data_IF_635776814897
#
_entry.id   IF_635776814897
#
_cell.length_a   1.000
_cell.length_b   1.000
_cell.length_c   1.000
_cell.angle_alpha   90.00
_cell.angle_beta   90.00
_cell.angle_gamma   90.00
#
_symmetry.space_group_name_H-M   'P 1'
#
loop_
_entity.id
_entity.type
_entity.pdbx_description
1 polymer ?
#
# COMPACT_ATOMS: atom_id res chain seq x y z
N UNK A 1 11.48 22.09 -12.95
CA UNK A 1 10.57 22.05 -11.39
C UNK A 1 10.96 20.66 -10.62
N UNK A 2 11.43 20.97 -9.59
CA UNK A 2 11.39 19.95 -8.66
C UNK A 2 10.26 19.57 -8.15
N UNK A 3 9.39 18.45 -8.89
CA UNK A 3 8.16 17.27 -8.44
C UNK A 3 8.63 16.90 -6.85
N UNK A 4 7.76 17.29 -5.76
CA UNK A 4 7.86 16.62 -4.63
C UNK A 4 7.73 15.63 -4.56
N UNK A 5 8.10 14.38 -4.42
CA UNK A 5 7.57 13.16 -4.53
C UNK A 5 7.16 12.68 -3.59
N UNK A 6 7.03 13.39 -2.73
CA UNK A 6 6.35 13.23 -1.23
C UNK A 6 4.42 13.52 -1.40
N UNK A 7 4.34 15.17 -1.51
CA UNK A 7 3.48 16.09 -2.45
C UNK A 7 2.79 14.53 -3.24
N UNK A 8 3.45 13.92 -4.42
CA UNK A 8 2.52 12.91 -4.89
C UNK A 8 2.23 12.03 -3.92
N UNK A 9 2.97 11.31 -3.36
CA UNK A 9 2.74 9.83 -2.24
C UNK A 9 1.85 10.32 -1.65
N UNK A 10 1.78 11.60 -0.71
CA UNK A 10 0.79 11.66 0.30
C UNK A 10 -0.88 12.18 -0.53
N UNK A 11 -0.68 12.60 -1.83
CA UNK A 11 -2.15 12.77 -2.93
C UNK A 11 -2.49 11.22 -2.89
N UNK A 12 -1.88 10.07 -3.35
CA UNK A 12 -2.01 8.64 -3.44
C UNK A 12 -3.01 8.27 -1.75
N UNK A 13 -1.95 8.33 -0.88
CA UNK A 13 -2.19 7.95 0.40
C UNK A 13 -3.85 8.59 0.80
N UNK A 14 -3.86 9.84 0.60
CA UNK A 14 -5.22 10.79 1.26
C UNK A 14 -6.32 9.85 -0.22
N UNK A 15 -6.50 9.45 -1.61
CA UNK A 15 -7.17 9.37 -2.52
C UNK A 15 -7.41 7.77 -1.64
N UNK A 16 -6.77 6.70 -1.31
CA UNK A 16 -6.50 5.45 -0.87
C UNK A 16 -7.41 5.42 0.41
N UNK A 17 -7.22 6.24 1.22
CA UNK A 17 -8.06 6.41 2.40
C UNK A 17 -9.30 6.87 2.63
N UNK A 18 -9.74 7.29 1.04
CA UNK A 18 -11.32 8.09 1.10
C UNK A 18 -12.04 6.77 0.31
N UNK A 19 -11.17 5.74 -0.28
CA UNK A 19 -12.04 5.22 -1.60
C UNK A 19 -13.46 4.03 -1.16
N UNK A 20 -14.36 4.20 -1.72
CA UNK A 20 -15.11 3.75 -1.34
C UNK A 20 -14.95 2.16 -1.62
N UNK A 21 -15.10 1.55 -0.63
CA UNK A 21 -14.71 0.16 -0.80
C UNK A 21 -15.80 -0.75 -1.35
N UNK A 22 -15.77 -1.91 -2.10
CA UNK A 22 -16.80 -2.58 -2.44
C UNK A 22 -17.71 -3.39 -1.57
N UNK A 23 -18.80 -3.92 -1.18
CA UNK A 23 -19.52 -4.87 0.13
C UNK A 23 -19.24 -5.95 0.14
N UNK A 24 -18.64 -6.66 -1.36
CA UNK A 24 -18.13 -7.57 -1.72
C UNK A 24 -16.84 -8.16 -1.19
N UNK A 25 -15.95 -7.36 -0.82
CA UNK A 25 -14.61 -7.95 -0.80
C UNK A 25 -14.55 -8.61 0.41
N UNK A 26 -13.87 -10.13 0.66
CA UNK A 26 -13.83 -10.89 1.05
C UNK A 26 -12.20 -11.39 1.57
N UNK A 27 -11.04 -10.94 0.89
CA UNK A 27 -9.77 -10.94 1.22
C UNK A 27 -8.92 -9.91 0.87
N UNK A 28 -7.64 -9.71 1.31
CA UNK A 28 -6.67 -8.89 0.43
C UNK A 28 -6.30 -8.85 -0.79
N UNK A 29 -6.52 -9.99 -1.93
CA UNK A 29 -6.63 -10.30 -3.44
C UNK A 29 -8.09 -9.04 -4.13
N UNK A 30 -9.01 -9.10 -3.05
CA UNK A 30 -10.07 -8.39 -3.83
C UNK A 30 -10.20 -6.78 -3.42
N UNK A 31 -9.55 -6.74 -2.28
CA UNK A 31 -8.89 -5.72 -2.15
C UNK A 31 -7.65 -5.06 -2.74
N UNK A 32 -6.62 -5.26 -3.31
CA UNK A 32 -6.22 -4.97 -4.06
C UNK A 32 -6.60 -4.62 -5.67
N UNK A 33 -7.49 -5.91 -6.42
CA UNK A 33 -7.94 -5.39 -7.40
C UNK A 33 -8.96 -4.34 -6.95
N UNK A 34 -9.71 -3.58 -5.81
CA UNK A 34 -10.58 -2.69 -5.54
C UNK A 34 -9.72 -1.16 -6.37
N UNK A 35 -8.24 -1.40 -5.50
CA UNK A 35 -7.66 -0.31 -5.38
C UNK A 35 -6.75 0.16 -6.80
N UNK A 36 -6.54 -1.27 -7.25
CA UNK A 36 -6.24 -1.08 -8.81
C UNK A 36 -5.62 -0.09 -9.96
N UNK A 37 -7.63 -0.01 -10.33
CA UNK A 37 -7.70 0.91 -11.21
C UNK A 37 -8.13 2.48 -10.43
N UNK A 38 -7.45 2.44 -9.28
CA UNK A 38 -7.45 3.74 -8.71
C UNK A 38 -6.00 4.45 -8.95
N UNK A 39 -5.08 3.60 -8.55
CA UNK A 39 -3.76 4.16 -8.53
C UNK A 39 -3.24 3.82 -10.25
N UNK A 40 -3.84 3.15 -11.05
CA UNK A 40 -3.55 3.04 -12.81
C UNK A 40 -4.46 4.18 -12.86
N UNK A 41 -5.18 4.87 -12.72
CA UNK A 41 -5.94 6.49 -13.07
C UNK A 41 -4.80 7.53 -12.63
N UNK A 42 -5.00 7.27 -11.34
CA UNK A 42 -3.59 8.15 -10.32
C UNK A 42 -2.37 8.45 -11.15
N UNK A 43 -1.60 7.13 -11.27
CA UNK A 43 -0.25 7.30 -12.52
C UNK A 43 -0.25 7.77 -13.75
N UNK A 44 -1.64 7.43 -14.55
CA UNK A 44 -1.90 8.41 -15.41
C UNK A 44 -2.03 9.88 -15.25
N UNK A 45 -2.44 10.10 -14.67
CA UNK A 45 -2.75 11.67 -14.29
C UNK A 45 -1.61 12.63 -13.69
N UNK A 46 -1.12 12.00 -12.67
CA UNK A 46 -0.12 12.74 -11.89
C UNK A 46 1.26 12.79 -12.08
N UNK A 47 1.28 11.50 -13.08
CA UNK A 47 2.70 10.81 -13.70
C UNK A 47 2.87 11.41 -14.89
N UNK A 48 1.65 11.32 -15.99
CA UNK A 48 1.39 12.12 -17.34
C UNK A 48 1.96 10.97 -17.87
N UNK A 49 1.68 9.38 -17.81
CA UNK A 49 1.80 8.18 -18.43
C UNK A 49 0.55 7.41 -18.96
N UNK A 50 1.43 7.36 -20.48
CA UNK A 50 0.03 6.30 -21.34
C UNK A 50 0.27 4.63 -20.74
N UNK A 51 1.57 4.56 -20.87
CA UNK A 51 1.81 2.91 -20.89
C UNK A 51 2.28 2.86 -19.28
N UNK A 52 1.60 2.03 -18.83
CA UNK A 52 1.84 1.75 -17.21
C UNK A 52 2.92 0.29 -16.92
N UNK A 53 3.28 -0.21 -17.98
CA UNK A 53 3.58 -1.58 -17.74
C UNK A 53 4.74 -1.56 -17.35
N UNK A 54 5.56 -0.94 -17.17
CA UNK A 54 7.18 -0.41 -16.57
C UNK A 54 7.00 0.36 -15.41
N UNK A 55 5.92 0.53 -14.51
CA UNK A 55 5.97 1.47 -13.70
C UNK A 55 5.32 1.05 -12.28
N UNK A 56 4.11 0.38 -12.65
CA UNK A 56 3.33 -0.50 -11.74
C UNK A 56 3.34 -1.87 -12.14
N UNK A 57 3.72 -2.51 -10.73
CA UNK A 57 3.86 -3.80 -11.02
C UNK A 57 3.17 -4.41 -9.71
N UNK A 58 2.33 -5.53 -9.67
CA UNK A 58 1.32 -6.01 -8.61
C UNK A 58 1.10 -7.28 -9.27
N UNK A 59 0.10 -8.26 -8.45
CA UNK A 59 0.19 -9.37 -8.71
C UNK A 59 -0.81 -10.49 -10.22
N UNK A 60 -1.40 -9.14 -11.06
CA UNK A 60 -1.95 -9.19 -12.44
C UNK A 60 -3.06 -10.00 -12.29
N UNK A 61 -4.08 -10.35 -13.58
CA UNK A 61 -5.13 -10.94 -13.85
C UNK A 61 -4.74 -11.66 -15.09
N UNK A 62 -3.89 -11.05 -15.64
CA UNK A 62 -3.52 -11.81 -16.75
C UNK A 62 -2.22 -12.79 -17.44
N UNK A 63 -1.92 -13.04 -17.92
CA UNK A 63 -0.35 -13.43 -18.25
C UNK A 63 0.48 -12.33 -18.41
N UNK A 64 0.58 -11.68 -19.15
CA UNK A 64 1.82 -10.04 -18.82
C UNK A 64 1.66 -9.66 -17.74
N UNK A 65 0.94 -9.23 -17.11
CA UNK A 65 0.53 -8.62 -15.54
C UNK A 65 1.23 -9.73 -15.05
N UNK A 66 1.06 -11.02 -14.93
CA UNK A 66 1.95 -11.67 -13.94
C UNK A 66 3.36 -12.07 -14.21
N UNK A 67 3.54 -11.99 -15.19
CA UNK A 67 4.90 -11.57 -16.02
C UNK A 67 5.97 -10.51 -15.50
N UNK A 68 5.28 -9.19 -15.46
CA UNK A 68 5.71 -8.24 -14.88
C UNK A 68 5.24 -8.04 -13.53
N UNK A 69 4.62 -8.52 -12.75
CA UNK A 69 5.24 -9.19 -11.25
C UNK A 69 6.04 -9.82 -11.21
N UNK A 70 6.59 -10.76 -11.82
CA UNK A 70 7.14 -11.64 -11.09
C UNK A 70 8.87 -11.42 -11.67
N UNK A 71 8.78 -10.48 -12.47
CA UNK A 71 10.02 -9.34 -13.10
C UNK A 71 10.52 -8.32 -11.66
N UNK A 72 9.44 -8.13 -11.37
CA UNK A 72 9.59 -7.26 -10.33
C UNK A 72 10.23 -7.72 -8.59
N UNK A 73 10.05 -9.24 -8.72
CA UNK A 73 10.77 -9.48 -7.26
C UNK A 73 11.87 -9.51 -6.49
N UNK A 74 13.06 -9.84 -7.73
CA UNK A 74 14.42 -8.85 -7.31
C UNK A 74 14.57 -7.26 -6.86
N UNK A 75 13.53 -6.55 -7.34
CA UNK A 75 13.62 -5.51 -7.10
C UNK A 75 12.75 -5.39 -5.63
N UNK A 76 12.35 -5.93 -5.24
CA UNK A 76 11.42 -6.17 -3.34
C UNK A 76 12.30 -6.54 -2.54
N UNK A 77 12.80 -7.65 -2.89
CA UNK A 77 14.02 -8.61 -1.93
C UNK A 77 14.72 -7.91 -1.10
N UNK A 78 15.20 -8.02 0.31
CA UNK A 78 15.65 -7.41 1.06
C UNK A 78 16.43 -8.49 1.87
N UNK A 79 17.45 -8.84 0.72
CA UNK A 79 18.56 -10.01 1.65
C UNK A 79 18.59 -10.80 3.06
N UNK A 80 18.82 -10.22 3.73
CA UNK A 80 19.02 -10.31 5.13
C UNK A 80 17.53 -10.59 5.89
N UNK A 81 16.75 -10.34 5.31
CA UNK A 81 14.90 -10.52 5.92
C UNK A 81 14.17 -12.05 4.47
N UNK A 82 15.06 -12.66 3.98
CA UNK A 82 14.53 -13.90 2.80
C UNK A 82 13.64 -12.90 2.20
N UNK A 83 12.96 -13.74 1.28
CA UNK A 83 12.21 -13.10 0.10
C UNK A 83 10.69 -12.67 0.64
N UNK A 84 10.74 -11.00 1.17
CA UNK A 84 9.70 -10.60 1.09
C UNK A 84 9.13 -10.09 0.10
N UNK A 85 7.78 -10.49 -0.76
CA UNK A 85 6.91 -9.65 -1.66
C UNK A 85 5.45 -8.65 -1.15
N UNK A 86 6.14 -7.65 -1.54
CA UNK A 86 4.93 -6.64 -1.26
C UNK A 86 3.77 -6.97 -2.08
N UNK A 87 2.49 -6.16 -1.82
CA UNK A 87 1.22 -6.38 -2.81
C UNK A 87 1.10 -5.22 -4.11
N UNK A 88 1.97 -4.38 -4.05
CA UNK A 88 2.24 -3.46 -5.05
C UNK A 88 3.53 -2.78 -5.12
N UNK A 89 4.24 -2.32 -6.28
CA UNK A 89 5.21 -1.55 -6.27
C UNK A 89 4.71 -0.64 -7.31
N UNK A 90 5.33 0.49 -7.36
CA UNK A 90 4.94 1.77 -8.19
C UNK A 90 6.96 2.05 -8.28
N UNK A 91 7.14 2.17 -9.47
CA UNK A 91 8.56 2.44 -9.72
C UNK A 91 8.91 3.56 -10.98
N UNK A 92 9.24 5.12 -10.61
CA UNK A 92 9.56 6.16 -11.38
C UNK A 92 9.86 7.03 -11.19
N UNK A 93 10.67 7.92 -11.71
CA UNK A 93 11.80 8.84 -11.72
C UNK A 93 11.45 9.93 -10.89
N UNK A 94 9.93 10.57 -11.11
CA UNK A 94 9.45 11.47 -10.47
C UNK A 94 9.54 11.18 -8.94
N UNK A 95 9.62 10.00 -8.33
CA UNK A 95 8.93 9.47 -7.04
C UNK A 95 10.03 8.54 -6.67
N UNK A 96 10.95 7.63 -7.42
CA UNK A 96 11.65 7.04 -6.87
C UNK A 96 10.91 5.80 -6.98
N UNK A 97 10.80 5.08 -5.61
CA UNK A 97 10.10 3.83 -5.37
C UNK A 97 8.95 3.93 -4.79
N UNK A 98 7.48 3.06 -4.72
CA UNK A 98 6.64 3.47 -3.87
C UNK A 98 5.90 1.64 -3.46
N UNK A 99 6.05 1.47 -2.48
CA UNK A 99 5.26 0.20 -1.97
C UNK A 99 4.07 0.17 -1.29
N UNK A 100 2.65 -0.43 -1.62
CA UNK A 100 1.89 -0.36 -1.51
C UNK A 100 1.61 -1.98 -0.86
N UNK A 101 1.11 -1.79 0.33
CA UNK A 101 0.16 -3.24 1.23
C UNK A 101 -1.20 -2.79 1.51
N UNK A 102 -1.31 -4.01 1.76
CA UNK A 102 -2.50 -4.42 1.88
C UNK A 102 -2.94 -5.23 2.66
N UNK A 103 -3.91 -5.01 3.96
CA UNK A 103 -4.54 -6.17 4.74
C UNK A 103 -5.83 -5.78 4.78
N UNK A 104 -6.77 -7.04 4.95
CA UNK A 104 -7.75 -7.17 5.17
C UNK A 104 -8.34 -7.98 6.25
N UNK A 105 -9.01 -7.70 7.10
CA UNK A 105 -9.58 -8.22 8.60
C UNK A 105 -11.01 -8.76 8.25
N UNK A 106 -10.86 -9.81 7.68
CA UNK A 106 -12.37 -10.43 7.60
C UNK A 106 -12.95 -10.89 9.04
N UNK A 107 -12.24 -11.16 9.71
CA UNK A 107 -12.99 -11.75 11.41
C UNK A 107 -12.04 -11.13 12.23
N UNK A 108 -12.78 -11.58 13.45
CA UNK A 108 -12.12 -11.11 14.99
C UNK A 108 -11.24 -12.04 15.56
N UNK A 109 -10.89 -12.82 15.32
CA UNK A 109 -9.77 -14.06 15.79
C UNK A 109 -8.70 -13.29 16.05
N UNK A 110 -8.33 -12.10 15.41
CA UNK A 110 -6.90 -11.40 15.97
C UNK A 110 -7.60 -10.31 16.40
N UNK A 111 -7.31 -9.65 17.89
CA UNK A 111 -6.98 -8.00 17.62
C UNK A 111 -6.79 -7.43 16.29
N UNK A 112 -7.52 -6.20 16.43
CA UNK A 112 -6.84 -5.09 15.53
C UNK A 112 -5.31 -4.62 15.88
N UNK A 113 -4.95 -4.02 16.98
CA UNK A 113 -4.04 -4.37 17.00
C UNK A 113 -2.73 -4.81 16.71
N UNK A 114 -2.93 -6.30 16.93
CA UNK A 114 -1.92 -7.39 16.57
C UNK A 114 -1.75 -6.93 14.98
N UNK A 115 -2.94 -6.75 13.96
CA UNK A 115 -2.94 -6.62 13.10
C UNK A 115 -2.54 -5.22 12.44
N UNK A 116 -2.44 -3.99 13.06
CA UNK A 116 -1.78 -2.68 13.05
C UNK A 116 0.28 -3.00 13.48
N UNK A 117 0.41 -3.86 14.32
CA UNK A 117 1.70 -4.17 14.48
C UNK A 117 2.29 -4.80 13.35
N UNK A 118 1.62 -6.02 13.06
CA UNK A 118 1.83 -6.48 11.80
C UNK A 118 2.07 -5.75 10.61
N UNK A 119 0.76 -4.82 9.73
CA UNK A 119 1.29 -3.98 8.52
C UNK A 119 2.13 -3.02 9.02
N UNK A 120 2.97 -2.51 10.05
CA UNK A 120 3.86 -1.58 10.53
C UNK A 120 5.15 -2.21 10.34
N UNK A 121 5.36 -3.59 11.05
CA UNK A 121 6.45 -4.20 10.88
C UNK A 121 6.81 -4.47 9.30
N UNK A 122 6.24 -4.81 8.55
CA UNK A 122 6.68 -5.25 7.30
C UNK A 122 6.45 -3.45 6.32
N UNK A 123 5.51 -2.77 6.72
CA UNK A 123 6.52 -1.21 6.06
C UNK A 123 7.82 -0.64 6.64
N UNK A 124 8.31 -1.11 7.57
CA UNK A 124 9.45 -0.86 8.56
C UNK A 124 10.17 -1.59 7.43
N UNK A 125 9.67 -3.17 7.35
CA UNK A 125 11.00 -3.38 6.21
C UNK A 125 11.00 -3.21 4.94
N UNK A 126 10.10 -2.35 3.98
CA UNK A 126 10.23 -2.60 3.20
C UNK A 126 10.58 -0.86 2.92
N UNK A 127 10.61 -0.31 4.07
CA UNK A 127 11.49 0.56 4.23
C UNK A 127 12.79 0.85 3.98
N UNK A 128 13.68 0.21 4.53
CA UNK A 128 14.79 -0.13 4.25
C UNK A 128 15.51 -0.07 2.62
N UNK A 129 14.55 -0.37 1.94
CA UNK A 129 14.44 -0.24 0.63
C UNK A 129 13.86 0.65 -0.82
N UNK A 130 12.81 1.40 0.14
CA UNK A 130 11.81 1.71 -1.04
C UNK A 130 11.82 3.06 0.47
N UNK A 131 11.92 4.22 -0.31
CA UNK A 131 11.86 5.60 -0.03
C UNK A 131 10.65 5.81 0.78
N UNK A 132 9.10 5.35 0.43
CA UNK A 132 7.69 5.48 0.48
C UNK A 132 6.84 4.10 0.27
N UNK A 133 6.43 4.17 1.94
CA UNK A 133 4.97 2.66 1.82
C UNK A 133 3.83 3.17 2.21
N UNK A 134 2.56 3.07 1.43
CA UNK A 134 1.88 3.37 1.81
C UNK A 134 0.43 1.42 2.35
N UNK A 135 0.72 1.97 3.17
CA UNK A 135 0.04 0.66 4.25
C UNK A 135 -1.20 0.46 4.88
N UNK A 136 -2.25 -0.43 4.10
CA UNK A 136 -4.05 0.05 4.38
C UNK A 136 -4.23 -1.31 4.58
N UNK A 137 -4.86 -1.35 5.93
CA UNK A 137 -5.34 -2.11 6.79
C UNK A 137 -7.20 -1.60 6.72
N UNK A 138 -7.93 -2.35 5.84
CA UNK A 138 -9.17 -2.77 5.90
C UNK A 138 -10.43 -4.07 6.62
N UNK A 139 -10.69 -3.35 7.57
CA UNK A 139 -11.50 -4.56 8.69
C UNK A 139 -13.17 -4.39 8.41
N UNK A 140 -13.57 -5.62 8.90
CA UNK A 140 -15.40 -6.10 9.23
C UNK A 140 -15.48 -6.06 10.51
N UNK A 141 -16.26 -4.92 10.87
CA UNK A 141 -16.44 -4.36 11.86
C UNK A 141 -17.47 -5.84 12.76
N UNK A 142 -16.12 -6.32 13.55
CA UNK A 142 -16.71 -6.63 14.78
C UNK A 142 -15.58 -6.57 15.86
N UNK A 143 -15.22 -5.97 16.71
CA UNK A 143 -13.77 -5.53 17.57
C UNK A 143 -14.07 -4.75 17.84
N UNK A 144 -13.53 -4.29 19.22
CA UNK A 144 -12.79 -3.10 19.84
C UNK A 144 -12.11 -1.96 18.87
N UNK A 145 -12.59 -0.95 18.53
CA UNK A 145 -11.98 -0.23 17.76
C UNK A 145 -10.36 0.87 18.38
N UNK A 146 -9.40 0.90 17.65
CA UNK A 146 -8.42 1.50 17.93
C UNK A 146 -8.98 2.83 19.07
N UNK A 147 -7.87 3.38 20.11
CA UNK A 147 -8.33 4.55 20.72
C UNK A 147 -7.80 5.60 19.43
N UNK A 148 -8.78 6.66 18.95
CA UNK A 148 -8.54 7.14 17.68
C UNK A 148 -7.18 8.19 18.29
N UNK A 149 -7.33 8.43 19.50
CA UNK A 149 -6.54 9.75 19.58
C UNK A 149 -4.79 8.81 19.87
N UNK A 150 -4.59 7.97 19.84
CA UNK A 150 -3.08 6.85 19.78
C UNK A 150 -3.51 6.48 18.15
N UNK A 151 -4.18 6.04 17.31
CA UNK A 151 -4.00 5.89 16.25
C UNK A 151 -3.20 7.08 15.13
N UNK A 152 -4.18 8.04 15.25
CA UNK A 152 -4.00 9.53 14.81
C UNK A 152 -2.26 9.28 14.96
N UNK A 153 -1.84 10.04 16.33
CA UNK A 153 -0.72 9.99 16.81
C UNK A 153 0.50 9.28 15.73
N UNK A 154 -0.05 8.15 15.67
CA UNK A 154 1.14 6.37 15.55
C UNK A 154 1.26 6.96 13.95
N UNK A 155 -0.15 7.69 13.09
CA UNK A 155 0.18 8.02 11.60
C UNK A 155 0.68 8.80 11.39
N UNK A 156 0.54 10.11 12.41
CA UNK A 156 1.98 11.03 12.30
C UNK A 156 2.98 10.90 12.41
N UNK A 157 3.23 10.62 13.36
CA UNK A 157 4.86 9.99 14.12
C UNK A 157 5.53 8.89 12.62
N UNK A 158 4.78 7.53 12.18
CA UNK A 158 5.11 6.96 11.12
C UNK A 158 5.46 7.80 9.65
N UNK A 159 4.42 9.26 9.16
CA UNK A 159 4.50 9.73 8.33
C UNK A 159 5.48 10.51 8.16
N UNK A 160 6.15 11.23 9.52
CA UNK A 160 7.29 12.09 9.31
C UNK A 160 8.55 11.57 10.04
N UNK A 161 8.59 10.65 10.53
CA UNK A 161 10.25 9.92 10.70
C UNK A 161 10.21 9.08 9.94
N UNK A 162 9.43 7.96 9.19
CA UNK A 162 9.59 7.09 8.31
C UNK A 162 9.23 7.05 7.24
N UNK A 163 8.05 8.34 6.49
CA UNK A 163 7.73 8.06 5.76
C UNK A 163 6.74 7.27 5.43
N UNK A 164 6.20 6.57 6.36
CA UNK A 164 4.95 5.51 6.14
C UNK A 164 4.04 6.36 6.05
N UNK A 165 2.50 5.72 5.11
CA UNK A 165 1.27 6.18 5.05
C UNK A 165 0.72 4.93 5.75
N UNK A 166 -0.31 5.28 7.03
CA UNK A 166 -0.80 4.29 7.58
C UNK A 166 -2.28 4.37 7.33
N UNK A 167 -2.59 3.84 6.75
CA UNK A 167 -4.51 3.81 6.58
C UNK A 167 -5.13 2.45 7.82
N UNK A 168 -5.79 3.08 7.99
CA UNK A 168 -6.65 1.98 9.21
C UNK A 168 -7.87 2.39 8.84
N UNK A 169 -9.26 1.99 8.19
CA UNK A 169 -10.58 1.87 8.19
C UNK A 169 -11.32 0.92 8.29
N UNK A 170 -13.05 1.01 8.32
CA UNK A 170 -13.57 0.11 8.32
C UNK A 170 -13.80 -0.30 7.01
N UNK A 171 -14.54 -1.25 6.82
CA UNK A 171 -14.85 -1.91 5.41
C UNK A 171 -16.51 -1.61 5.31
#
# INVERSE_FOLDING_TARGET
>A
MEIDSEKIVKKLAHKLEKLPLPISLKNESDLEFAVLPIIKRFIQKELGINDKKHILYHHGRNKDEKNLWSKSKPLQNIELLGTHTYDMLIIHPKIGSLVLEFKYAASAKNPLTSRIQRIIGQSLIAKLKHPYVISCLVFKRKGKRPQLGLLEKLKKDLQENHKIYLIVRDH
#
